data_IF_540765696828
#
_entry.id   IF_540765696828
#
_cell.length_a   1.000
_cell.length_b   1.000
_cell.length_c   1.000
_cell.angle_alpha   90.00
_cell.angle_beta   90.00
_cell.angle_gamma   90.00
#
_symmetry.space_group_name_H-M   'P 1'
#
loop_
_entity.id
_entity.type
_entity.pdbx_description
1 polymer ?
#
# COMPACT_ATOMS: atom_id res chain seq x y z
N UNK A 1 18.77 16.55 30.93
CA UNK A 1 18.79 15.50 29.79
C UNK A 1 17.81 16.16 29.31
N UNK A 2 17.84 16.11 27.97
CA UNK A 2 16.51 16.72 27.30
C UNK A 2 15.28 15.73 27.89
N UNK A 3 14.00 16.25 27.53
CA UNK A 3 12.86 15.37 27.83
C UNK A 3 13.04 14.18 26.62
N UNK A 4 12.73 12.89 26.59
CA UNK A 4 12.37 12.01 25.42
C UNK A 4 11.69 12.51 24.60
N UNK A 5 11.50 12.95 23.68
CA UNK A 5 10.74 13.65 22.32
C UNK A 5 10.15 12.35 21.74
N UNK A 6 10.29 11.50 21.99
CA UNK A 6 9.83 10.33 20.87
C UNK A 6 9.15 9.32 21.94
N UNK A 7 7.70 8.98 22.44
CA UNK A 7 7.51 7.93 23.59
C UNK A 7 7.16 6.87 22.32
N UNK A 8 7.03 5.75 22.74
CA UNK A 8 5.84 4.55 22.52
C UNK A 8 4.93 4.66 23.53
N UNK A 9 3.31 4.83 22.18
CA UNK A 9 2.12 4.63 23.22
C UNK A 9 1.36 3.08 22.66
N UNK A 10 0.46 2.87 23.21
CA UNK A 10 -0.52 1.73 22.92
C UNK A 10 -1.64 2.03 22.29
N UNK A 11 -2.45 1.80 21.41
CA UNK A 11 -3.57 1.75 21.00
C UNK A 11 -4.77 2.72 22.12
N UNK A 12 -4.74 2.62 23.36
CA UNK A 12 -5.81 3.03 24.35
C UNK A 12 -5.03 4.74 24.93
N UNK A 13 -3.70 4.86 24.34
CA UNK A 13 -3.63 5.96 24.71
C UNK A 13 -3.69 6.75 23.53
N UNK A 14 -3.81 6.31 22.01
CA UNK A 14 -3.54 7.22 20.81
C UNK A 14 -5.74 7.60 20.98
N UNK A 15 -6.04 7.51 21.64
CA UNK A 15 -7.92 8.19 22.11
C UNK A 15 -7.93 9.43 22.70
N UNK A 16 -6.42 9.79 23.18
CA UNK A 16 -6.81 10.59 24.30
C UNK A 16 -5.86 11.89 23.73
N UNK A 17 -5.15 11.53 22.66
CA UNK A 17 -4.23 12.47 21.84
C UNK A 17 -5.11 12.97 20.48
N UNK A 18 -4.94 14.31 21.23
CA UNK A 18 -6.02 15.11 20.10
C UNK A 18 -5.81 14.93 18.47
N UNK A 19 -4.23 14.95 18.20
CA UNK A 19 -3.89 15.23 17.16
C UNK A 19 -4.23 13.76 16.47
N UNK A 20 -4.31 12.87 17.46
CA UNK A 20 -4.40 11.29 16.26
C UNK A 20 -5.58 11.69 15.37
N UNK A 21 -6.66 12.10 15.91
CA UNK A 21 -7.88 12.05 15.20
C UNK A 21 -7.54 13.30 13.92
N UNK A 22 -6.72 13.85 13.48
CA UNK A 22 -6.62 14.58 12.54
C UNK A 22 -5.05 13.67 11.51
N UNK A 23 -4.92 12.91 12.52
CA UNK A 23 -3.55 12.41 11.61
C UNK A 23 -4.11 11.09 10.36
N UNK A 24 -2.57 11.19 9.16
CA UNK A 24 -3.30 11.32 8.11
C UNK A 24 -4.47 11.41 6.82
N UNK A 25 -4.68 12.27 7.57
CA UNK A 25 -6.33 12.89 7.36
C UNK A 25 -5.92 12.87 5.42
N UNK A 26 -5.09 13.67 4.86
CA UNK A 26 -5.09 13.37 3.25
C UNK A 26 -4.51 12.11 3.09
N UNK A 27 -4.66 11.17 3.59
CA UNK A 27 -4.10 9.82 3.04
C UNK A 27 -5.34 9.13 2.73
N UNK A 28 -5.34 8.08 1.68
CA UNK A 28 -6.40 7.14 1.88
C UNK A 28 -6.51 6.29 2.87
N UNK A 29 -5.29 5.72 3.41
CA UNK A 29 -5.12 5.08 4.21
C UNK A 29 -4.65 5.75 5.18
N UNK A 30 -5.86 6.39 5.75
CA UNK A 30 -5.90 7.28 7.33
C UNK A 30 -5.57 6.80 8.65
N UNK A 31 -6.31 7.44 10.00
CA UNK A 31 -6.17 6.58 11.27
C UNK A 31 -7.41 5.14 10.97
N UNK A 32 -8.37 5.93 10.41
CA UNK A 32 -9.28 4.43 10.29
C UNK A 32 -8.77 3.13 9.76
N UNK A 33 -7.83 3.51 8.99
CA UNK A 33 -7.47 2.26 8.43
C UNK A 33 -6.50 1.63 9.19
N UNK A 34 -5.99 2.28 10.00
CA UNK A 34 -4.41 1.92 11.04
C UNK A 34 -5.04 1.14 12.08
N UNK A 35 -6.18 1.85 12.48
CA UNK A 35 -7.03 1.30 13.53
C UNK A 35 -7.88 0.26 13.29
N UNK A 36 -8.10 -0.04 12.11
CA UNK A 36 -9.16 -1.48 11.23
C UNK A 36 -7.73 -2.53 11.38
N UNK A 37 -6.70 -2.34 10.53
CA UNK A 37 -5.41 -3.14 10.66
C UNK A 37 -5.41 -4.02 11.91
N UNK A 38 -4.58 -2.79 12.67
CA UNK A 38 -4.82 -3.07 14.01
C UNK A 38 -5.57 -3.95 14.96
N UNK A 39 -7.08 -4.08 14.52
CA UNK A 39 -8.02 -5.26 15.17
C UNK A 39 -8.55 -6.09 14.30
N UNK A 40 -8.23 -6.44 13.06
CA UNK A 40 -8.44 -7.64 12.56
C UNK A 40 -7.01 -8.64 12.02
N UNK A 41 -5.93 -7.64 11.93
CA UNK A 41 -4.98 -8.25 11.03
C UNK A 41 -3.97 -8.32 12.66
N UNK A 42 -4.08 -8.88 13.13
CA UNK A 42 -3.33 -8.95 14.62
C UNK A 42 -2.73 -10.39 14.45
N UNK A 43 -2.40 -11.62 13.82
CA UNK A 43 -2.01 -12.87 13.77
C UNK A 43 -0.47 -12.35 13.61
N UNK A 44 0.39 -12.76 14.54
CA UNK A 44 1.66 -12.14 14.14
C UNK A 44 2.78 -11.32 14.24
N UNK A 45 1.81 -9.73 14.05
CA UNK A 45 1.97 -8.68 14.35
C UNK A 45 1.91 -7.94 15.74
N UNK A 46 2.64 -7.24 16.37
CA UNK A 46 2.19 -6.65 17.94
C UNK A 46 2.15 -4.77 17.25
N UNK A 47 1.21 -4.06 17.07
CA UNK A 47 1.17 -3.21 16.95
C UNK A 47 1.68 -2.09 18.26
N UNK A 48 2.11 -0.91 17.88
CA UNK A 48 2.44 0.55 19.09
C UNK A 48 2.56 1.73 17.76
N UNK A 49 2.36 2.64 18.30
CA UNK A 49 2.67 4.18 18.04
C UNK A 49 3.76 4.78 18.30
N UNK A 50 4.70 5.28 17.74
CA UNK A 50 5.59 6.75 18.27
C UNK A 50 5.09 7.95 18.41
N UNK A 51 4.73 8.84 19.30
CA UNK A 51 4.34 9.24 19.45
C UNK A 51 5.35 10.60 19.65
N UNK A 52 5.43 11.97 19.24
CA UNK A 52 6.66 12.82 18.79
C UNK A 52 6.14 13.88 19.88
N UNK A 53 6.29 14.37 20.57
CA UNK A 53 6.08 15.38 20.96
C UNK A 53 7.16 16.82 20.58
N UNK A 54 6.70 18.23 20.81
CA UNK A 54 6.76 19.50 20.21
C UNK A 54 7.94 19.87 22.03
N UNK A 55 8.33 21.14 21.86
CA UNK A 55 9.33 21.29 22.81
C UNK A 55 8.24 21.83 23.68
N UNK A 56 7.05 21.77 24.01
CA UNK A 56 5.96 22.10 25.12
C UNK A 56 5.28 20.94 25.75
N UNK A 57 5.65 19.82 25.31
CA UNK A 57 5.41 18.18 25.71
C UNK A 57 4.23 18.02 24.82
N UNK A 58 3.72 18.84 23.98
CA UNK A 58 2.14 18.14 23.33
C UNK A 58 2.80 17.32 22.28
N UNK A 59 1.99 16.20 21.72
CA UNK A 59 1.65 15.32 20.97
C UNK A 59 1.57 16.04 19.70
N UNK A 60 2.64 16.00 18.56
CA UNK A 60 2.17 16.90 17.71
C UNK A 60 2.48 16.06 16.69
N UNK A 61 2.85 14.68 16.36
CA UNK A 61 2.79 13.74 15.48
C UNK A 61 2.86 12.59 15.64
N UNK A 62 1.62 11.11 15.34
CA UNK A 62 1.84 9.84 15.29
C UNK A 62 2.22 9.18 14.40
N UNK A 63 3.09 8.09 15.03
CA UNK A 63 3.77 7.36 13.29
C UNK A 63 3.83 5.83 14.42
N UNK A 64 2.61 4.96 12.93
CA UNK A 64 2.22 3.41 13.87
C UNK A 64 3.84 2.77 13.33
N UNK A 65 3.96 1.75 13.69
CA UNK A 65 4.68 0.72 13.78
C UNK A 65 4.83 -0.57 14.41
N UNK A 66 5.19 -1.94 14.08
CA UNK A 66 4.38 -2.93 14.27
C UNK A 66 5.65 -3.96 14.79
N UNK A 67 5.86 -4.91 14.82
CA UNK A 67 6.56 -6.01 15.74
C UNK A 67 6.06 -7.05 15.05
N UNK A 68 7.12 -7.93 14.62
CA UNK A 68 6.91 -9.31 13.95
C UNK A 68 8.20 -10.08 14.25
N UNK A 69 8.12 -11.33 14.38
CA UNK A 69 9.01 -12.42 14.39
C UNK A 69 9.57 -12.83 12.63
N UNK A 70 10.39 -12.12 11.84
CA UNK A 70 10.40 -12.22 10.61
C UNK A 70 11.28 -13.78 10.23
N UNK A 71 10.51 -14.63 9.57
CA UNK A 71 11.50 -15.76 8.85
C UNK A 71 12.28 -15.65 7.93
N UNK A 72 13.96 -15.61 8.18
CA UNK A 72 14.22 -15.19 6.90
C UNK A 72 14.75 -15.89 5.71
N UNK A 73 14.25 -17.19 6.28
CA UNK A 73 13.95 -18.19 5.42
C UNK A 73 12.72 -18.75 4.70
N UNK A 74 11.29 -17.66 5.08
CA UNK A 74 10.45 -17.58 4.05
C UNK A 74 10.71 -16.61 2.48
N UNK A 75 10.41 -17.75 1.64
CA UNK A 75 11.21 -17.51 -0.07
C UNK A 75 12.49 -17.92 -0.28
N UNK A 76 13.10 -18.73 1.06
CA UNK A 76 14.31 -19.21 0.04
C UNK A 76 13.90 -21.11 -0.75
N UNK A 77 14.65 -21.05 -1.13
CA UNK A 77 14.27 -22.86 -2.10
C UNK A 77 14.34 -23.95 -0.68
N UNK A 78 13.32 -24.76 -1.22
CA UNK A 78 12.27 -26.11 -0.32
C UNK A 78 13.62 -26.71 0.36
N UNK A 79 14.31 -26.60 -0.16
CA UNK A 79 16.00 -27.61 0.50
C UNK A 79 16.41 -26.61 1.57
N UNK A 80 16.72 -25.33 1.89
CA UNK A 80 17.27 -24.61 2.90
C UNK A 80 15.82 -24.52 3.51
N UNK A 81 14.70 -24.51 3.34
CA UNK A 81 13.49 -24.47 4.26
C UNK A 81 13.48 -25.86 4.89
N UNK A 82 13.75 -27.05 4.55
CA UNK A 82 13.93 -28.10 5.01
C UNK A 82 14.83 -28.08 6.15
N UNK A 83 16.20 -27.70 5.95
CA UNK A 83 17.46 -27.83 6.78
C UNK A 83 17.22 -27.26 7.77
N UNK A 84 16.74 -26.20 7.38
CA UNK A 84 15.92 -24.72 8.67
C UNK A 84 15.40 -25.05 9.57
N UNK A 85 14.18 -25.89 8.99
CA UNK A 85 13.16 -27.14 9.98
C UNK A 85 13.88 -27.83 10.37
N UNK A 86 14.69 -28.21 10.57
CA UNK A 86 15.29 -29.43 11.18
C UNK A 86 16.28 -28.73 11.93
N UNK A 87 16.68 -27.75 11.95
CA UNK A 87 17.64 -27.10 13.15
C UNK A 87 17.09 -26.31 14.08
N UNK A 88 15.76 -25.85 13.53
CA UNK A 88 14.54 -25.57 14.74
C UNK A 88 14.07 -26.19 15.50
N UNK A 89 13.92 -27.64 15.14
CA UNK A 89 14.12 -28.67 16.57
C UNK A 89 14.55 -28.31 17.35
N UNK A 90 15.69 -28.10 17.38
CA UNK A 90 17.05 -27.70 18.38
C UNK A 90 16.90 -26.46 19.00
N UNK A 91 17.15 -25.59 17.81
CA UNK A 91 17.16 -24.28 18.47
C UNK A 91 15.53 -23.45 17.61
N UNK A 92 14.85 -23.33 18.63
CA UNK A 92 13.66 -22.58 17.67
C UNK A 92 13.21 -21.65 16.87
N UNK A 93 14.50 -20.68 17.50
CA UNK A 93 14.53 -19.35 16.48
C UNK A 93 15.42 -18.94 15.58
N UNK A 94 15.99 -19.92 15.32
CA UNK A 94 16.88 -19.90 14.36
C UNK A 94 16.39 -19.53 12.86
N UNK A 95 17.44 -18.58 12.53
CA UNK A 95 16.86 -17.46 11.46
C UNK A 95 15.80 -16.96 11.74
N UNK A 96 15.04 -16.53 12.95
CA UNK A 96 13.77 -15.83 12.99
C UNK A 96 14.61 -14.10 13.86
N UNK A 97 14.35 -13.70 13.27
CA UNK A 97 14.57 -11.73 13.58
C UNK A 97 13.43 -10.89 13.97
N UNK A 98 13.76 -10.69 15.40
CA UNK A 98 12.40 -9.92 16.05
C UNK A 98 12.77 -8.50 14.98
N UNK A 99 11.97 -7.90 14.22
CA UNK A 99 11.83 -6.65 13.70
C UNK A 99 11.02 -5.98 14.00
N UNK A 100 11.20 -4.33 14.10
CA UNK A 100 10.67 -3.13 14.62
C UNK A 100 10.26 -2.87 12.89
N UNK A 101 8.94 -3.25 12.47
CA UNK A 101 8.86 -1.94 11.59
C UNK A 101 7.57 -0.45 11.39
N UNK A 102 8.22 0.37 10.86
CA UNK A 102 7.37 1.62 11.16
C UNK A 102 6.80 1.78 9.35
N UNK A 103 5.67 1.68 9.72
CA UNK A 103 4.20 2.16 8.95
C UNK A 103 3.39 0.94 9.25
N UNK A 104 2.86 0.49 7.79
CA UNK A 104 1.77 -0.55 8.07
C UNK A 104 1.61 -1.46 7.72
N UNK A 105 1.03 -2.71 8.28
CA UNK A 105 1.03 -4.10 8.01
C UNK A 105 1.01 -4.28 6.82
N UNK A 106 -0.56 -3.33 6.37
CA UNK A 106 -1.19 -3.84 5.45
C UNK A 106 -0.73 -2.83 4.30
N UNK A 107 0.07 -3.15 3.22
CA UNK A 107 0.12 -2.06 1.98
C UNK A 107 1.44 -0.78 2.44
N UNK A 108 1.51 -0.03 1.40
CA UNK A 108 2.93 1.01 2.15
C UNK A 108 2.36 1.59 2.53
N UNK A 109 3.95 2.25 3.13
CA UNK A 109 4.26 3.42 4.71
C UNK A 109 3.57 4.84 4.60
N UNK A 110 3.22 5.13 4.86
CA UNK A 110 2.92 6.85 4.91
C UNK A 110 3.58 7.72 6.42
N UNK A 111 4.18 8.64 6.08
CA UNK A 111 4.19 9.80 7.10
C UNK A 111 3.27 10.13 7.66
N UNK A 112 3.25 10.64 9.21
CA UNK A 112 1.98 11.25 9.55
C UNK A 112 2.34 12.98 8.91
N UNK A 113 2.22 13.54 8.01
CA UNK A 113 2.56 14.92 7.54
C UNK A 113 1.59 15.68 8.27
N UNK A 114 0.69 15.86 8.78
CA UNK A 114 -0.25 16.85 9.63
C UNK A 114 0.29 17.53 10.33
N UNK A 115 1.32 16.47 11.06
CA UNK A 115 2.40 17.41 12.48
C UNK A 115 4.24 17.48 12.00
N UNK A 116 4.15 16.37 11.06
CA UNK A 116 5.67 16.10 10.79
C UNK A 116 6.36 17.27 10.42
N UNK A 117 7.32 17.26 10.96
CA UNK A 117 8.95 18.26 10.30
C UNK A 117 9.46 17.73 10.26
N UNK A 118 10.68 18.32 9.63
CA UNK A 118 12.15 18.00 9.98
C UNK A 118 12.82 17.13 10.84
N UNK A 119 12.21 18.77 11.93
CA UNK A 119 13.07 18.09 12.71
C UNK A 119 12.73 17.30 13.86
N UNK A 120 11.23 17.11 13.87
CA UNK A 120 10.41 16.03 14.05
C UNK A 120 10.80 14.29 12.91
N UNK A 121 11.05 14.63 12.56
CA UNK A 121 11.44 13.48 11.87
C UNK A 121 12.93 12.91 11.90
N UNK A 122 14.39 13.73 12.35
CA UNK A 122 15.19 14.00 13.27
C UNK A 122 15.37 12.85 14.13
N UNK A 123 14.48 13.69 15.35
CA UNK A 123 14.64 13.30 16.59
C UNK A 123 13.81 11.47 16.44
N UNK A 124 12.98 11.47 15.73
CA UNK A 124 12.41 9.76 15.40
C UNK A 124 13.26 9.16 14.60
N UNK A 125 14.06 9.21 14.04
CA UNK A 125 15.07 8.58 13.43
C UNK A 125 16.11 8.16 14.48
N UNK A 126 16.62 9.28 15.63
CA UNK A 126 17.44 9.07 16.58
C UNK A 126 16.87 8.18 17.62
N UNK A 127 15.39 8.44 17.66
CA UNK A 127 14.94 7.68 18.62
C UNK A 127 14.37 6.16 18.69
N UNK A 128 14.30 5.75 17.44
CA UNK A 128 13.62 4.53 16.77
C UNK A 128 14.59 2.92 17.23
N UNK A 129 15.69 3.72 17.11
CA UNK A 129 16.68 2.62 17.56
C UNK A 129 17.28 2.15 18.94
N UNK A 130 16.86 3.14 19.76
CA UNK A 130 16.70 2.99 21.52
C UNK A 130 15.65 2.31 21.74
N UNK A 131 14.28 2.73 20.84
CA UNK A 131 13.02 2.21 20.83
C UNK A 131 13.15 0.46 20.77
N UNK A 132 13.63 0.37 19.48
CA UNK A 132 13.64 -1.21 19.06
C UNK A 132 14.43 -2.21 19.89
N UNK A 133 15.56 -1.54 20.27
CA UNK A 133 16.44 -2.60 21.74
C UNK A 133 15.91 -2.51 22.84
N UNK A 134 15.17 -1.49 23.17
CA UNK A 134 13.97 -1.95 24.57
C UNK A 134 13.44 -3.29 24.42
N UNK A 135 12.93 -2.99 23.34
CA UNK A 135 11.55 -3.48 22.71
C UNK A 135 11.82 -5.06 21.57
N UNK A 136 13.69 -5.50 22.35
CA UNK A 136 14.24 -6.52 21.80
C UNK A 136 14.13 -6.95 20.52
N UNK A 137 13.81 -5.68 19.51
CA UNK A 137 13.97 -5.73 17.95
C UNK A 137 15.39 -5.96 17.29
N UNK A 138 15.82 -6.54 16.23
CA UNK A 138 17.44 -6.70 16.23
C UNK A 138 17.52 -5.84 14.87
N UNK A 139 16.48 -5.89 14.10
CA UNK A 139 16.10 -5.09 12.98
C UNK A 139 15.09 -3.98 13.19
N UNK A 140 15.70 -2.81 12.11
CA UNK A 140 13.98 -1.61 12.20
C UNK A 140 14.24 -1.76 10.56
N UNK A 141 13.09 -1.35 10.02
CA UNK A 141 12.78 -1.16 8.56
C UNK A 141 11.71 -0.55 8.43
N UNK A 142 11.64 1.05 8.15
CA UNK A 142 10.57 1.95 7.67
C UNK A 142 10.12 1.37 6.32
N UNK A 143 8.87 0.35 6.14
CA UNK A 143 8.30 -0.19 5.09
C UNK A 143 7.57 0.11 4.04
N UNK A 144 8.10 0.21 2.97
CA UNK A 144 7.70 0.43 1.83
C UNK A 144 6.86 2.21 1.26
N UNK A 145 8.09 3.17 2.28
CA UNK A 145 7.30 4.73 1.70
C UNK A 145 8.03 4.81 0.27
N UNK A 146 6.51 5.41 -0.45
CA UNK A 146 6.85 5.82 -1.43
C UNK A 146 7.91 7.01 -2.19
N UNK A 147 8.41 7.17 -2.89
CA UNK A 147 9.81 7.63 -3.32
C UNK A 147 9.69 9.48 -2.99
N UNK A 148 8.49 10.01 -2.72
CA UNK A 148 8.18 11.13 -2.67
C UNK A 148 8.78 11.48 -1.47
N UNK A 149 8.84 10.78 -0.37
CA UNK A 149 9.01 10.97 0.76
C UNK A 149 10.86 11.06 1.07
N UNK A 150 11.84 10.39 -0.12
CA UNK A 150 12.79 10.30 -0.36
C UNK A 150 13.92 11.56 0.59
N UNK A 151 13.53 12.93 0.17
CA UNK A 151 14.22 13.87 0.33
C UNK A 151 13.70 14.49 2.50
N UNK A 152 12.49 13.96 2.72
CA UNK A 152 11.84 13.83 3.97
C UNK A 152 13.15 12.68 5.01
N UNK A 153 13.06 11.64 4.49
CA UNK A 153 13.62 10.27 4.99
C UNK A 153 14.99 10.32 4.89
N UNK A 154 15.68 11.26 3.95
CA UNK A 154 17.49 10.93 4.00
C UNK A 154 17.74 11.50 5.54
N UNK A 155 17.43 11.96 6.37
CA UNK A 155 18.12 12.01 8.35
C UNK A 155 18.13 10.72 8.47
N UNK A 156 16.84 9.59 8.02
CA UNK A 156 17.29 8.28 8.34
C UNK A 156 18.82 7.56 8.09
N UNK A 157 19.33 7.92 7.09
CA UNK A 157 20.47 7.72 6.32
C UNK A 157 21.60 8.01 7.08
N UNK A 158 21.68 9.40 7.46
CA UNK A 158 22.30 10.22 8.33
C UNK A 158 22.54 9.14 9.40
N UNK A 159 21.37 8.89 10.45
CA UNK A 159 21.32 7.91 11.38
C UNK A 159 21.97 6.51 11.07
N UNK A 160 22.32 6.16 9.96
CA UNK A 160 22.95 4.73 9.93
C UNK A 160 22.15 3.43 8.91
N UNK A 161 20.40 4.44 8.12
CA UNK A 161 19.75 3.56 7.77
C UNK A 161 20.56 3.44 6.31
N UNK A 162 20.16 2.46 5.26
CA UNK A 162 20.33 1.74 4.23
C UNK A 162 19.07 1.87 3.56
N UNK A 163 18.91 2.66 2.18
CA UNK A 163 17.65 2.62 2.21
C UNK A 163 17.84 1.15 0.36
N UNK A 164 16.85 0.97 0.19
CA UNK A 164 16.61 -0.15 -0.85
C UNK A 164 15.49 -0.56 -1.44
N UNK A 165 15.36 -0.34 -2.66
CA UNK A 165 13.91 -0.27 -3.59
C UNK A 165 13.50 -1.76 -3.10
N UNK A 166 12.30 -1.33 -2.78
CA UNK A 166 10.97 -2.39 -2.29
C UNK A 166 9.96 -2.73 -4.13
N UNK A 167 9.46 -3.60 -4.09
CA UNK A 167 8.56 -3.87 -5.00
C UNK A 167 7.71 -2.89 -5.23
N UNK A 168 7.80 -2.12 -6.46
CA UNK A 168 7.29 -0.88 -7.08
C UNK A 168 5.59 -0.71 -7.06
N UNK A 169 4.93 0.46 -6.61
CA UNK A 169 3.16 0.42 -7.41
C UNK A 169 3.65 0.43 -8.43
N UNK A 170 2.47 0.71 -9.04
CA UNK A 170 2.49 0.92 -10.67
C UNK A 170 1.25 2.14 -10.83
N UNK A 171 1.55 3.19 -11.90
CA UNK A 171 0.39 3.95 -12.20
C UNK A 171 0.12 3.50 -13.87
N UNK A 172 -0.80 4.46 -14.02
CA UNK A 172 -1.33 4.95 -15.01
C UNK A 172 -1.66 5.72 -15.17
N UNK A 173 -1.64 6.53 -16.27
CA UNK A 173 -2.47 7.91 -16.91
C UNK A 173 -3.73 7.55 -17.19
N UNK A 174 -4.83 7.92 -17.19
CA UNK A 174 -5.98 7.80 -17.83
C UNK A 174 -6.94 9.32 -17.74
N UNK A 175 -5.97 10.02 -17.85
CA UNK A 175 -6.59 11.64 -18.34
C UNK A 175 -6.85 11.28 -19.34
N UNK A 176 -8.05 10.83 -19.92
CA UNK A 176 -8.74 10.09 -21.43
C UNK A 176 -10.03 10.46 -21.93
N UNK A 177 -10.46 10.74 -22.73
CA UNK A 177 -12.27 10.72 -23.22
C UNK A 177 -13.01 9.51 -22.67
N UNK A 178 -12.12 8.09 -23.14
CA UNK A 178 -12.60 7.37 -22.93
C UNK A 178 -11.55 6.04 -22.94
N UNK A 179 -12.12 4.91 -22.50
CA UNK A 179 -10.60 3.41 -22.25
C UNK A 179 -10.57 3.45 -24.01
N UNK A 180 -11.38 3.80 -24.71
CA UNK A 180 -10.90 3.16 -26.27
C UNK A 180 -10.21 4.62 -26.43
N UNK A 181 -10.05 6.29 -26.57
CA UNK A 181 -9.29 6.88 -27.09
C UNK A 181 -7.76 6.45 -26.20
N UNK A 182 -7.88 6.12 -24.57
CA UNK A 182 -6.59 5.50 -24.32
C UNK A 182 -5.96 4.52 -25.10
N UNK A 183 -6.76 3.61 -25.29
CA UNK A 183 -6.21 2.10 -26.11
C UNK A 183 -5.87 2.69 -27.55
N UNK A 184 -6.41 3.84 -28.41
CA UNK A 184 -5.76 3.95 -29.18
C UNK A 184 -4.78 5.18 -29.06
N UNK A 185 -4.71 6.30 -28.47
CA UNK A 185 -3.09 7.19 -28.18
C UNK A 185 -2.09 6.77 -27.18
N UNK A 186 -2.38 5.74 -26.34
CA UNK A 186 -1.55 5.10 -25.43
C UNK A 186 -0.78 3.68 -25.60
N UNK A 187 -1.58 2.72 -26.10
CA UNK A 187 -1.39 1.63 -26.90
C UNK A 187 -0.65 1.47 -28.14
N UNK A 188 0.38 0.55 -28.50
CA UNK A 188 0.67 0.12 -29.52
C UNK A 188 -0.36 -0.90 -30.19
N UNK A 189 -0.51 -1.09 -31.71
CA UNK A 189 -1.15 -1.63 -32.41
C UNK A 189 -1.39 -3.15 -32.27
N UNK A 190 -0.33 -4.03 -31.65
CA UNK A 190 -0.72 -5.07 -31.10
C UNK A 190 -1.36 -5.55 -29.92
N UNK A 191 -0.66 -4.47 -28.91
CA UNK A 191 -1.66 -4.74 -27.68
C UNK A 191 -3.02 -4.17 -27.66
N UNK A 192 -3.05 -3.24 -28.67
CA UNK A 192 -4.83 -3.08 -28.54
C UNK A 192 -5.53 -4.18 -29.12
N UNK A 193 -4.98 -4.68 -30.36
CA UNK A 193 -5.38 -6.33 -30.91
C UNK A 193 -5.34 -7.31 -29.51
N UNK A 194 -4.63 -7.43 -29.22
CA UNK A 194 -4.54 -8.18 -28.18
C UNK A 194 -5.80 -8.17 -27.51
N UNK A 195 -5.91 -6.83 -26.32
CA UNK A 195 -6.66 -6.70 -25.72
C UNK A 195 -8.13 -7.20 -26.28
N UNK A 196 -8.31 -6.33 -27.24
CA UNK A 196 -9.81 -6.83 -28.28
C UNK A 196 -10.03 -8.12 -28.15
N UNK A 197 -9.29 -8.97 -28.37
CA UNK A 197 -9.55 -10.58 -29.10
C UNK A 197 -9.77 -10.88 -27.41
N UNK A 198 -9.28 -10.54 -26.36
CA UNK A 198 -9.91 -11.11 -24.74
C UNK A 198 -10.70 -10.70 -24.29
N UNK A 199 -11.24 -9.04 -24.63
CA UNK A 199 -12.85 -8.60 -24.27
C UNK A 199 -13.61 -9.22 -25.40
N UNK A 200 -13.29 -9.70 -26.92
CA UNK A 200 -14.18 -10.31 -27.31
C UNK A 200 -14.48 -11.82 -26.97
N UNK A 201 -13.46 -12.40 -26.10
CA UNK A 201 -13.67 -13.82 -25.44
C UNK A 201 -14.38 -13.97 -24.51
N UNK A 202 -14.02 -12.95 -23.79
CA UNK A 202 -15.20 -12.75 -22.45
C UNK A 202 -16.97 -12.64 -23.02
N UNK A 203 -17.00 -11.92 -24.09
CA UNK A 203 -18.05 -11.23 -24.64
C UNK A 203 -18.82 -12.54 -25.34
N UNK A 204 -17.95 -13.84 -25.96
CA UNK A 204 -18.80 -14.86 -26.21
C UNK A 204 -19.15 -15.64 -25.37
N UNK A 205 -18.50 -15.64 -24.34
CA UNK A 205 -19.09 -16.03 -22.76
C UNK A 205 -20.65 -16.07 -22.35
N UNK A 206 -21.30 -16.26 -21.16
CA UNK A 206 -21.90 -15.99 -20.07
C UNK A 206 -21.72 -14.46 -19.85
N UNK A 207 -22.86 -13.75 -20.00
CA UNK A 207 -23.14 -12.37 -19.74
C UNK A 207 -22.42 -11.95 -18.44
N UNK A 208 -21.01 -10.92 -17.98
CA UNK A 208 -20.72 -10.66 -17.06
C UNK A 208 -21.19 -9.50 -16.47
N UNK A 209 -21.72 -8.88 -15.38
CA UNK A 209 -22.61 -8.17 -14.62
C UNK A 209 -21.66 -7.41 -13.65
N UNK A 210 -21.56 -6.20 -13.60
CA UNK A 210 -20.44 -5.56 -12.70
C UNK A 210 -21.44 -4.86 -11.84
N UNK A 211 -20.95 -4.39 -10.64
CA UNK A 211 -22.02 -3.96 -9.46
C UNK A 211 -20.59 -3.42 -8.29
N UNK A 212 -20.76 -2.22 -7.91
CA UNK A 212 -20.14 -1.34 -7.24
C UNK A 212 -20.62 -1.36 -6.09
N UNK A 213 -20.08 -1.85 -5.12
CA UNK A 213 -20.20 -1.79 -3.52
C UNK A 213 -19.83 -0.54 -2.62
N UNK A 214 -20.22 -0.48 -1.63
CA UNK A 214 -19.84 0.77 -0.20
C UNK A 214 -19.58 -0.61 0.60
N UNK A 215 -20.26 -1.09 0.92
CA UNK A 215 -19.57 -1.94 1.56
C UNK A 215 -19.73 -3.67 1.13
N UNK A 216 -19.06 -4.49 1.68
CA UNK A 216 -19.06 -5.94 0.48
C UNK A 216 -19.76 -7.13 1.75
N UNK A 217 -20.26 -6.76 2.79
CA UNK A 217 -20.57 -7.58 4.30
C UNK A 217 -21.58 -8.51 3.82
N UNK A 218 -22.34 -8.20 2.75
CA UNK A 218 -23.80 -9.12 2.43
C UNK A 218 -23.15 -10.37 1.39
N UNK A 219 -21.35 -10.23 1.00
CA UNK A 219 -21.25 -10.88 -0.35
C UNK A 219 -20.02 -11.34 0.42
N UNK A 220 -19.72 -11.37 1.45
CA UNK A 220 -18.16 -11.59 2.53
C UNK A 220 -17.77 -12.89 1.58
N UNK A 221 -18.59 -14.02 1.87
CA UNK A 221 -18.73 -15.56 2.08
C UNK A 221 -18.22 -16.19 0.64
N UNK A 222 -18.83 -15.20 -0.61
CA UNK A 222 -18.60 -15.41 -1.91
C UNK A 222 -17.40 -14.90 -2.10
N UNK A 223 -17.09 -13.74 -1.87
CA UNK A 223 -16.01 -13.08 -2.53
C UNK A 223 -14.47 -14.13 -1.85
N UNK A 224 -14.60 -13.85 -0.39
CA UNK A 224 -13.53 -14.24 0.21
C UNK A 224 -12.52 -15.24 -0.18
N UNK A 225 -13.30 -16.56 -0.39
CA UNK A 225 -12.56 -17.75 -1.20
C UNK A 225 -11.98 -17.13 -2.67
N UNK A 226 -12.33 -16.28 -3.08
CA UNK A 226 -11.35 -15.75 -4.23
C UNK A 226 -10.10 -14.90 -3.92
N UNK A 227 -10.74 -14.06 -3.14
CA UNK A 227 -9.03 -13.63 -2.26
C UNK A 227 -8.35 -14.97 -2.08
N UNK A 228 -8.53 -15.79 -1.17
CA UNK A 228 -7.75 -16.74 -0.98
C UNK A 228 -6.77 -17.22 -1.98
N UNK A 229 -7.63 -17.58 -3.24
CA UNK A 229 -7.10 -18.40 -4.58
C UNK A 229 -6.01 -17.77 -4.69
N UNK A 230 -6.14 -16.31 -5.00
CA UNK A 230 -5.18 -15.08 -5.52
C UNK A 230 -4.18 -14.89 -4.86
N UNK A 231 -4.51 -15.14 -3.34
CA UNK A 231 -3.40 -14.97 -2.20
C UNK A 231 -2.18 -16.15 -2.11
N UNK A 232 -3.26 -17.20 -1.85
CA UNK A 232 -2.26 -18.52 -2.31
C UNK A 232 -1.43 -18.84 -3.13
N UNK A 233 -1.71 -18.28 -4.45
CA UNK A 233 -0.91 -18.25 -5.84
C UNK A 233 0.24 -17.29 -5.70
N UNK A 234 0.29 -16.43 -4.80
CA UNK A 234 1.23 -15.45 -4.78
C UNK A 234 2.43 -15.88 -4.09
N UNK A 235 3.64 -15.84 -4.84
CA UNK A 235 5.19 -16.09 -4.28
C UNK A 235 5.31 -14.85 -3.32
N UNK A 236 4.76 -13.82 -3.02
CA UNK A 236 5.31 -13.15 -1.83
C UNK A 236 3.84 -12.84 -1.02
N UNK A 237 3.94 -13.10 0.31
CA UNK A 237 2.98 -13.13 1.12
C UNK A 237 3.10 -12.63 2.21
N UNK A 238 2.91 -11.30 2.53
CA UNK A 238 3.57 -10.69 3.94
C UNK A 238 2.18 -10.62 5.18
N UNK A 239 0.65 -9.93 4.54
CA UNK A 239 0.06 -10.05 5.36
C UNK A 239 -1.47 -10.88 4.87
N UNK A 240 -2.08 -11.89 5.45
CA UNK A 240 -3.50 -12.54 5.14
C UNK A 240 -4.36 -11.26 5.55
N UNK A 241 -5.32 -11.10 4.67
CA UNK A 241 -6.41 -10.59 4.70
C UNK A 241 -7.47 -11.10 5.67
N UNK A 242 -8.26 -10.33 6.31
CA UNK A 242 -9.77 -11.37 7.25
C UNK A 242 -10.65 -10.75 6.20
N UNK A 243 -11.64 -11.78 6.82
CA UNK A 243 -13.22 -11.19 6.19
C UNK A 243 -13.65 -9.96 7.05
N UNK A 244 -13.17 -9.70 8.63
CA UNK A 244 -13.61 -8.74 9.49
C UNK A 244 -12.52 -7.51 8.56
N UNK A 245 -11.45 -7.61 8.53
CA UNK A 245 -10.74 -6.72 7.44
C UNK A 245 -11.92 -5.97 6.55
N UNK A 246 -12.02 -6.83 5.62
CA UNK A 246 -12.65 -6.27 4.43
C UNK A 246 -13.75 -5.70 4.55
N UNK A 247 -14.70 -6.53 5.76
CA UNK A 247 -16.12 -5.65 5.58
C UNK A 247 -15.75 -4.54 6.86
N UNK A 248 -14.50 -4.52 7.12
CA UNK A 248 -14.58 -2.75 7.99
C UNK A 248 -13.92 -1.93 7.02
N UNK A 249 -13.38 -2.30 5.91
CA UNK A 249 -13.34 -0.98 5.18
C UNK A 249 -14.61 -0.12 5.23
N UNK A 250 -15.06 -1.22 3.68
CA UNK A 250 -16.68 -0.61 3.72
C UNK A 250 -17.43 -0.23 4.82
N UNK A 251 -17.22 -0.41 6.14
CA UNK A 251 -17.99 0.34 7.01
C UNK A 251 -17.76 1.54 7.92
N UNK A 252 -15.90 1.84 7.94
CA UNK A 252 -15.39 2.66 8.79
C UNK A 252 -14.97 3.65 7.71
N UNK A 253 -14.39 3.39 6.45
CA UNK A 253 -14.34 4.24 5.23
C UNK A 253 -14.96 4.74 4.28
N UNK A 254 -16.21 4.72 4.01
CA UNK A 254 -17.35 4.88 3.09
C UNK A 254 -16.84 5.72 1.99
N UNK A 255 -16.56 6.91 2.41
CA UNK A 255 -15.80 8.05 1.60
C UNK A 255 -14.87 7.48 1.00
N UNK A 256 -13.86 6.49 1.23
CA UNK A 256 -12.95 6.08 0.32
C UNK A 256 -12.49 4.83 -0.16
N UNK A 257 -13.64 3.98 0.12
CA UNK A 257 -13.66 2.64 0.10
C UNK A 257 -14.79 2.33 -1.28
N UNK A 258 -13.86 1.55 -2.31
CA UNK A 258 -15.52 0.82 -3.33
C UNK A 258 -14.97 -0.89 -3.53
N UNK A 259 -15.76 -1.13 -3.83
CA UNK A 259 -15.72 -2.72 -4.08
C UNK A 259 -16.66 -3.28 -5.21
N UNK A 260 -15.89 -3.52 -6.49
CA UNK A 260 -16.13 -3.83 -7.08
C UNK A 260 -16.46 -5.28 -7.94
N UNK A 261 -17.23 -5.72 -7.85
CA UNK A 261 -17.74 -7.33 -8.10
C UNK A 261 -18.37 -7.81 -9.23
N UNK A 262 -17.73 -8.63 -9.72
CA UNK A 262 -18.25 -9.24 -11.10
C UNK A 262 -18.98 -10.33 -10.99
N UNK A 263 -20.26 -10.49 -11.64
CA UNK A 263 -20.86 -11.46 -11.34
C UNK A 263 -21.32 -12.28 -12.86
N UNK A 264 -21.14 -13.64 -13.08
CA UNK A 264 -21.46 -14.61 -14.21
C UNK A 264 -22.71 -15.82 -13.75
N UNK A 265 -24.20 -15.83 -14.57
CA UNK A 265 -24.98 -16.67 -13.63
C UNK A 265 -24.93 -16.35 -12.49
N UNK A 266 -25.63 -15.16 -11.99
CA UNK A 266 -25.37 -14.86 -10.36
C UNK A 266 -24.66 -15.08 -9.95
N UNK A 267 -23.05 -15.78 -9.83
CA UNK A 267 -22.16 -15.85 -9.10
C UNK A 267 -21.28 -15.27 -9.06
N UNK A 268 -20.39 -14.98 -8.09
CA UNK A 268 -19.21 -14.16 -8.14
C UNK A 268 -17.99 -14.53 -8.69
N UNK A 269 -17.43 -14.13 -10.00
CA UNK A 269 -16.13 -14.82 -10.32
C UNK A 269 -15.03 -13.93 -10.27
N UNK A 270 -14.91 -12.31 -9.66
CA UNK A 270 -14.27 -11.54 -9.48
C UNK A 270 -15.03 -10.45 -8.54
N UNK A 271 -13.96 -9.96 -7.58
CA UNK A 271 -13.76 -8.72 -7.05
C UNK A 271 -12.69 -7.95 -6.91
N UNK A 272 -12.72 -6.72 -6.70
CA UNK A 272 -11.32 -5.80 -6.14
C UNK A 272 -12.47 -4.60 -5.48
N UNK A 273 -11.32 -4.59 -4.27
CA UNK A 273 -10.90 -3.49 -3.10
C UNK A 273 -10.33 -2.40 -3.85
N UNK A 274 -10.83 -1.44 -3.45
CA UNK A 274 -10.68 0.21 -4.95
C UNK A 274 -10.86 1.30 -3.75
N UNK A 275 -9.56 1.80 -3.47
CA UNK A 275 -9.62 2.90 -2.46
C UNK A 275 -9.10 4.74 -3.51
N UNK A 276 -9.71 5.55 -2.67
CA UNK A 276 -9.52 7.04 -3.73
C UNK A 276 -8.88 7.98 -2.58
N UNK A 277 -8.30 8.55 -3.52
CA UNK A 277 -7.00 9.98 -2.78
C UNK A 277 -7.26 10.98 -4.26
N UNK A 278 -7.68 12.23 -3.83
CA UNK A 278 -7.08 13.25 -4.84
C UNK A 278 -7.85 12.61 -6.01
N UNK A 279 -6.69 12.75 -7.38
CA UNK A 279 -6.90 12.60 -8.61
C UNK A 279 -6.63 10.96 -8.65
N UNK A 280 -6.04 10.27 -7.46
CA UNK A 280 -5.86 8.90 -8.00
C UNK A 280 -6.75 7.75 -7.10
N UNK A 281 -7.19 6.45 -8.33
CA UNK A 281 -8.06 5.53 -8.02
C UNK A 281 -7.27 4.30 -8.17
N UNK A 282 -7.32 3.90 -6.86
CA UNK A 282 -6.18 2.47 -6.61
C UNK A 282 -7.34 1.42 -6.49
N UNK A 283 -6.53 0.61 -7.27
CA UNK A 283 -6.56 -0.94 -7.05
C UNK A 283 -5.80 -1.77 -6.24
N UNK A 284 -6.49 -2.03 -5.14
CA UNK A 284 -5.41 -2.28 -3.83
C UNK A 284 -4.97 -3.89 -3.60
N UNK A 285 -6.38 -5.15 -4.32
CA UNK A 285 -6.63 -6.18 -3.69
C UNK A 285 -7.66 -7.01 -4.71
N UNK A 286 -7.23 -8.09 -5.19
CA UNK A 286 -8.10 -8.55 -6.22
C UNK A 286 -8.39 -10.05 -5.71
N UNK A 287 -9.43 -10.60 -6.19
CA UNK A 287 -9.92 -11.77 -6.00
C UNK A 287 -10.44 -12.30 -7.30
N UNK A 288 -10.14 -13.96 -7.87
CA UNK A 288 -10.38 -13.98 -8.92
C UNK A 288 -10.67 -15.27 -8.91
N UNK A 289 -11.84 -16.13 -9.30
CA UNK A 289 -12.34 -17.48 -9.58
C UNK A 289 -11.67 -18.71 -10.68
N UNK A 290 -10.54 -19.09 -10.40
CA UNK A 290 -9.67 -20.42 -11.33
C UNK A 290 -10.14 -21.29 -11.82
N UNK A 291 -10.20 -21.84 -12.80
CA UNK A 291 -9.61 -21.43 -13.90
C UNK A 291 -10.40 -20.42 -14.54
N UNK A 292 -11.90 -19.98 -14.41
CA UNK A 292 -12.20 -19.20 -15.08
C UNK A 292 -11.69 -18.27 -15.68
N UNK A 293 -11.07 -17.32 -14.69
CA UNK A 293 -10.16 -16.05 -14.73
C UNK A 293 -9.04 -16.29 -15.59
N UNK A 294 -8.59 -17.42 -16.20
CA UNK A 294 -7.40 -17.85 -17.34
C UNK A 294 -8.34 -17.68 -18.29
N UNK A 295 -9.22 -18.18 -18.85
CA UNK A 295 -9.98 -18.43 -19.72
C UNK A 295 -10.64 -17.10 -20.03
N UNK A 296 -11.84 -16.61 -19.24
CA UNK A 296 -12.77 -15.25 -19.49
C UNK A 296 -11.58 -13.90 -19.66
N UNK A 297 -9.80 -14.20 -19.50
CA UNK A 297 -8.88 -13.47 -19.19
C UNK A 297 -9.61 -11.99 -17.69
N UNK A 298 -10.49 -12.43 -16.88
CA UNK A 298 -10.85 -12.11 -16.31
C UNK A 298 -10.40 -10.62 -15.66
N UNK A 299 -8.71 -10.87 -15.57
CA UNK A 299 -7.94 -9.49 -14.74
C UNK A 299 -8.11 -8.62 -15.59
N UNK A 300 -7.78 -8.61 -17.02
CA UNK A 300 -7.75 -7.24 -17.92
C UNK A 300 -9.28 -7.27 -18.31
N UNK A 301 -10.41 -7.86 -18.10
CA UNK A 301 -11.83 -7.09 -18.24
C UNK A 301 -12.37 -6.46 -16.96
N UNK A 302 -11.61 -6.64 -15.54
CA UNK A 302 -11.32 -6.10 -14.72
C UNK A 302 -10.78 -4.34 -14.55
N UNK A 303 -9.40 -4.58 -15.25
CA UNK A 303 -9.15 -3.70 -15.29
C UNK A 303 -9.48 -2.49 -15.64
N UNK A 304 -10.17 -2.92 -16.94
CA UNK A 304 -11.08 -2.06 -18.58
C UNK A 304 -12.13 -1.49 -17.45
N UNK A 305 -13.07 -2.21 -16.84
CA UNK A 305 -14.04 -1.60 -16.10
C UNK A 305 -13.92 -0.53 -15.14
N UNK A 306 -12.72 -0.88 -14.38
CA UNK A 306 -12.34 -0.11 -13.06
C UNK A 306 -11.51 1.38 -13.43
N UNK A 307 -10.75 1.13 -15.01
CA UNK A 307 -10.28 2.35 -15.45
C UNK A 307 -11.46 2.70 -15.97
N UNK A 308 -12.11 2.46 -16.70
CA UNK A 308 -13.78 3.30 -17.16
C UNK A 308 -14.31 3.76 -16.13
N UNK A 309 -14.59 3.19 -15.18
CA UNK A 309 -15.02 3.93 -14.35
C UNK A 309 -14.83 5.36 -13.51
N UNK A 310 -13.15 4.87 -13.32
CA UNK A 310 -12.44 5.87 -12.76
C UNK A 310 -11.98 6.98 -13.61
N UNK A 311 -12.25 7.09 -15.35
CA UNK A 311 -12.44 8.12 -16.25
C UNK A 311 -13.26 8.72 -15.53
N UNK A 312 -14.85 8.03 -15.88
CA UNK A 312 -16.33 8.68 -15.78
C UNK A 312 -16.32 9.51 -14.65
N UNK A 313 -15.60 9.28 -13.20
CA UNK A 313 -15.73 10.66 -12.41
C UNK A 313 -14.27 10.94 -11.78
N UNK A 314 -13.80 11.40 -12.68
CA UNK A 314 -12.63 12.43 -13.21
C UNK A 314 -11.14 11.93 -12.61
N UNK A 315 -11.10 11.00 -12.59
CA UNK A 315 -9.79 10.20 -11.87
C UNK A 315 -8.57 10.61 -13.21
N UNK A 316 -7.61 11.08 -12.61
CA UNK A 316 -6.47 11.34 -13.76
C UNK A 316 -5.33 9.96 -13.86
N UNK A 317 -5.54 9.26 -12.62
CA UNK A 317 -4.13 8.50 -12.61
C UNK A 317 -5.04 6.72 -11.90
N UNK A 318 -5.01 5.48 -12.66
CA UNK A 318 -5.39 4.30 -12.10
C UNK A 318 -3.92 3.71 -11.40
N UNK A 319 -3.78 3.70 -10.26
CA UNK A 319 -2.96 3.08 -9.69
C UNK A 319 -3.29 1.91 -8.77
N UNK A 320 -2.00 0.63 -9.19
CA UNK A 320 -2.21 -0.65 -8.20
C UNK A 320 -0.53 -0.97 -7.97
N UNK A 321 -1.39 -2.09 -6.43
CA UNK A 321 -0.34 -2.91 -5.73
C UNK A 321 1.22 -3.22 -6.71
N UNK A 322 2.20 -3.38 -5.68
CA UNK A 322 3.34 -4.05 -6.46
C UNK A 322 2.76 -5.34 -7.29
N UNK A 323 4.16 -6.18 -7.66
CA UNK A 323 3.90 -7.77 -8.15
C UNK A 323 2.58 -7.80 -9.88
N UNK A 324 2.48 -8.74 -10.24
CA UNK A 324 2.31 -9.23 -11.79
C UNK A 324 2.68 -7.94 -12.80
N UNK A 325 3.76 -7.48 -12.68
CA UNK A 325 3.89 -6.66 -13.38
C UNK A 325 4.17 -6.44 -15.27
N UNK A 326 4.08 -8.19 -15.90
CA UNK A 326 3.57 -7.71 -17.56
C UNK A 326 2.89 -7.53 -17.59
N UNK A 327 1.33 -8.16 -17.40
CA UNK A 327 0.20 -6.95 -17.84
C UNK A 327 0.10 -5.48 -17.54
N UNK A 328 0.49 -5.25 -16.70
CA UNK A 328 0.61 -3.49 -16.52
C UNK A 328 1.94 -2.70 -17.55
N UNK A 329 2.99 -4.00 -17.91
CA UNK A 329 4.25 -3.05 -18.59
C UNK A 329 2.96 -3.26 -20.12
N UNK A 330 2.40 -4.08 -20.29
CA UNK A 330 1.79 -3.57 -21.52
C UNK A 330 1.10 -2.57 -21.89
N UNK A 331 0.24 -2.36 -20.48
CA UNK A 331 -0.71 -1.25 -20.18
C UNK A 331 -0.03 -0.01 -20.42
N UNK A 332 1.39 -0.06 -20.90
CA UNK A 332 1.81 1.22 -20.63
C UNK A 332 2.15 2.15 -18.99
N UNK A 333 1.58 1.34 -17.90
CA UNK A 333 1.88 1.67 -16.88
C UNK A 333 3.66 2.06 -16.18
N UNK A 334 3.49 3.40 -15.80
CA UNK A 334 4.96 3.65 -14.76
C UNK A 334 4.84 2.58 -13.61
N UNK A 335 6.32 2.40 -13.47
CA UNK A 335 6.61 2.10 -11.49
C UNK A 335 6.82 3.16 -11.08
N UNK A 336 5.77 3.34 -9.81
CA UNK A 336 6.23 4.18 -8.44
C UNK A 336 6.28 3.17 -7.55
N UNK A 337 7.76 4.21 -7.47
CA UNK A 337 8.66 3.27 -6.77
C UNK A 337 8.38 3.53 -5.25
N UNK A 338 9.06 1.93 -4.46
CA UNK A 338 8.29 2.18 -3.23
C UNK A 338 10.22 2.03 -2.05
N UNK A 339 10.25 2.88 -1.27
CA UNK A 339 11.58 2.30 -0.38
C UNK A 339 11.76 1.55 0.75
N UNK A 340 12.45 0.56 1.26
CA UNK A 340 12.92 0.06 2.60
C UNK A 340 13.74 1.05 3.09
N UNK A 341 14.17 1.30 4.42
CA UNK A 341 15.34 1.99 5.22
C UNK A 341 15.68 0.46 6.16
N UNK A 342 16.19 0.28 5.88
CA UNK A 342 16.56 -0.83 6.89
C UNK A 342 17.97 -0.44 7.74
N UNK A 343 18.08 -0.89 8.81
CA UNK A 343 18.64 -0.58 9.98
C UNK A 343 18.95 -1.78 11.22
N UNK A 344 19.92 -2.32 11.34
CA UNK A 344 20.08 -3.70 12.38
C UNK A 344 21.32 -2.51 13.72
N UNK A 345 20.14 -2.61 14.97
CA UNK A 345 20.36 -2.75 15.95
C UNK A 345 21.81 -2.84 16.51
N UNK A 346 22.69 -3.71 16.13
CA UNK A 346 24.25 -3.87 16.68
C UNK A 346 24.85 -3.15 15.27
N UNK A 347 25.83 -1.99 15.24
CA UNK A 347 26.57 -1.59 14.53
C UNK A 347 27.88 -2.25 13.74
N UNK A 348 28.44 -3.97 14.10
CA UNK A 348 28.70 -4.61 13.33
C UNK A 348 27.78 -5.44 12.43
N UNK A 349 26.88 -5.60 12.99
CA UNK A 349 25.90 -6.36 11.62
C UNK A 349 25.38 -5.20 10.71
N UNK A 350 25.38 -3.95 11.10
CA UNK A 350 24.28 -3.19 10.56
C UNK A 350 25.72 -2.65 8.83
N UNK A 351 26.99 -2.81 9.75
CA UNK A 351 27.99 -1.95 8.86
C UNK A 351 27.91 -3.58 7.61
N UNK A 352 27.84 -4.40 8.03
CA UNK A 352 27.86 -6.08 6.74
C UNK A 352 26.11 -5.77 6.18
N UNK A 353 25.23 -5.51 6.60
CA UNK A 353 23.64 -5.17 5.91
C UNK A 353 24.05 -3.98 4.79
N UNK A 354 24.61 -3.07 5.47
CA UNK A 354 25.22 -1.72 4.91
C UNK A 354 25.62 -2.27 3.34
N UNK A 355 26.54 -3.33 3.15
CA UNK A 355 27.59 -3.34 2.13
C UNK A 355 26.20 -4.65 1.68
N UNK A 356 25.21 -5.59 2.36
CA UNK A 356 24.84 -6.62 1.27
C UNK A 356 23.45 -6.34 0.84
N UNK A 357 22.37 -5.20 1.27
CA UNK A 357 21.34 -4.78 1.08
C UNK A 357 21.29 -4.46 -0.30
N UNK A 358 21.93 -3.56 -1.04
CA UNK A 358 22.14 -3.39 -2.58
C UNK A 358 22.01 -4.33 -3.50
N UNK A 359 22.61 -5.39 -3.43
CA UNK A 359 22.96 -6.32 -4.06
C UNK A 359 21.61 -7.50 -3.56
N UNK A 360 20.89 -7.67 -2.52
CA UNK A 360 19.79 -8.65 -2.14
C UNK A 360 18.46 -7.95 -2.50
N UNK A 361 18.39 -6.50 -2.77
CA UNK A 361 16.74 -6.02 -3.39
C UNK A 361 16.64 -7.13 -4.83
N UNK A 362 15.18 -7.56 -4.65
CA UNK A 362 14.67 -8.59 -5.28
C UNK A 362 13.99 -7.70 -6.94
N UNK A 363 13.95 -6.65 -6.37
CA UNK A 363 13.81 -5.80 -7.79
C UNK A 363 14.99 -5.76 -8.42
N UNK A 364 16.12 -5.85 -8.22
CA UNK A 364 17.37 -5.66 -9.00
C UNK A 364 17.30 -6.62 -9.96
N UNK A 365 16.65 -8.06 -10.02
CA UNK A 365 16.77 -9.61 -11.02
C UNK A 365 15.89 -9.49 -11.00
N UNK A 366 14.43 -8.66 -11.12
CA UNK A 366 13.26 -9.24 -11.75
C UNK A 366 13.34 -8.13 -13.54
N UNK A 367 13.30 -9.40 -14.08
CA UNK A 367 13.80 -8.95 -15.66
C UNK A 367 12.87 -8.16 -16.22
N UNK A 368 11.09 -8.35 -15.77
CA UNK A 368 9.84 -7.62 -16.41
C UNK A 368 9.79 -5.83 -15.25
N UNK A 369 10.87 -6.01 -14.45
CA UNK A 369 10.73 -4.72 -13.97
C UNK A 369 11.54 -3.68 -14.51
N UNK A 370 13.08 -4.57 -15.16
CA UNK A 370 13.77 -3.79 -16.26
C UNK A 370 13.29 -3.12 -17.39
N UNK A 371 11.84 -3.70 -17.95
CA UNK A 371 11.83 -3.30 -19.35
C UNK A 371 10.81 -2.23 -19.01
N UNK A 372 10.75 -1.47 -18.32
CA UNK A 372 10.02 0.17 -17.78
C UNK A 372 10.57 0.68 -17.88
N UNK A 373 10.17 1.88 -18.82
CA UNK A 373 11.21 2.81 -19.26
C UNK A 373 11.66 3.87 -17.65
N UNK A 374 10.65 4.13 -16.78
CA UNK A 374 11.62 4.63 -15.80
C UNK A 374 11.85 3.65 -14.56
N UNK A 375 12.63 2.46 -14.74
CA UNK A 375 13.51 1.55 -13.79
C UNK A 375 14.40 1.91 -13.31
N UNK A 376 14.69 3.18 -13.51
CA UNK A 376 15.93 4.02 -13.08
C UNK A 376 15.60 4.87 -11.79
N UNK A 377 14.43 5.21 -11.95
CA UNK A 377 13.65 5.79 -10.91
C UNK A 377 13.92 5.02 -8.87
N UNK A 378 13.55 3.59 -9.32
CA UNK A 378 13.77 2.90 -8.49
C UNK A 378 14.86 3.26 -7.99
N UNK A 379 16.50 3.49 -8.10
CA UNK A 379 18.11 3.63 -7.59
C UNK A 379 18.00 5.73 -7.70
N UNK A 380 16.81 6.39 -7.89
CA UNK A 380 17.69 7.93 -7.97
C UNK A 380 17.33 8.10 -6.56
N UNK A 381 18.86 8.98 -6.22
CA UNK A 381 18.64 9.72 -5.11
C UNK A 381 17.54 10.91 -5.00
N UNK A 382 17.20 11.33 -3.98
CA UNK A 382 16.59 12.49 -3.92
C UNK A 382 16.60 13.61 -4.61
N UNK A 383 16.03 14.26 -5.66
CA UNK A 383 16.17 15.54 -6.08
C UNK A 383 16.63 16.54 -5.72
N UNK A 384 17.56 17.12 -5.92
CA UNK A 384 18.18 18.09 -5.07
C UNK A 384 17.35 19.17 -4.33
N UNK A 385 17.47 20.01 -2.92
CA UNK A 385 16.35 20.71 -2.99
C UNK A 385 15.68 21.45 -3.64
N UNK A 386 14.57 21.39 -4.21
CA UNK A 386 13.66 22.54 -5.29
C UNK A 386 12.61 21.77 -5.60
N UNK A 387 12.16 20.36 -4.83
CA UNK A 387 11.09 19.47 -4.68
C UNK A 387 10.52 19.63 -3.23
N UNK A 388 11.00 20.24 -2.55
CA UNK A 388 10.80 20.30 -0.63
C UNK A 388 9.30 20.97 -0.63
N UNK A 389 7.80 20.77 -1.72
CA UNK A 389 6.91 20.78 -1.49
C UNK A 389 6.00 20.27 -0.73
N UNK A 390 6.69 19.43 0.05
CA UNK A 390 6.03 19.07 1.69
C UNK A 390 6.26 19.42 2.49
N UNK A 391 6.74 20.55 3.03
CA UNK A 391 7.18 21.45 3.96
C UNK A 391 6.16 22.71 3.52
N UNK A 392 6.23 22.71 2.58
CA UNK A 392 5.23 23.84 2.43
C UNK A 392 3.61 23.93 2.12
N UNK A 393 3.67 22.86 1.71
CA UNK A 393 2.03 22.27 1.60
C UNK A 393 1.37 22.64 2.91
N UNK A 394 2.03 22.01 4.09
CA UNK A 394 1.18 21.99 5.45
C UNK A 394 0.82 23.15 6.22
N UNK A 395 2.15 24.14 5.78
CA UNK A 395 1.62 25.86 6.63
C UNK A 395 0.42 26.74 5.64
N UNK A 396 0.39 25.98 4.16
CA UNK A 396 -0.27 26.63 3.55
C UNK A 396 -1.86 26.33 3.08
N UNK A 397 -2.13 24.82 3.43
CA UNK A 397 -2.97 24.84 2.99
C UNK A 397 -4.51 24.59 4.07
N UNK A 398 -4.06 24.78 5.30
CA UNK A 398 -5.16 25.55 6.24
C UNK A 398 -6.12 26.75 6.07
N UNK A 399 -5.46 27.31 5.19
CA UNK A 399 -6.28 28.44 5.27
C UNK A 399 -7.13 28.53 3.55
N UNK A 400 -6.98 27.13 2.48
CA UNK A 400 -8.00 27.34 1.49
C UNK A 400 -9.10 26.17 1.71
N UNK A 401 -8.87 25.28 2.78
CA UNK A 401 -10.45 24.15 3.26
C UNK A 401 -11.02 24.60 3.69
N UNK A 402 -11.52 26.63 3.96
CA UNK A 402 -12.60 26.93 4.43
C UNK A 402 -13.41 27.18 3.51
N UNK A 403 -13.38 27.26 2.36
CA UNK A 403 -14.25 27.90 1.42
C UNK A 403 -14.73 26.54 0.45
N UNK A 404 -14.74 25.31 0.53
CA UNK A 404 -15.28 24.16 -0.14
C UNK A 404 -16.45 23.56 0.75
N UNK A 405 -17.04 24.17 1.62
CA UNK A 405 -18.23 23.45 2.15
C UNK A 405 -19.22 23.99 1.64
N UNK A 406 -19.06 24.96 0.54
CA UNK A 406 -20.79 25.28 -0.16
C UNK A 406 -20.65 25.08 -1.59
N UNK A 407 -20.93 23.59 -2.54
CA UNK A 407 -21.48 23.42 -3.51
C UNK A 407 -22.29 22.26 -3.26
N UNK A 408 -23.64 22.79 -3.69
CA UNK A 408 -24.74 21.62 -3.70
C UNK A 408 -24.65 20.37 -3.82
N UNK A 409 -25.25 18.99 -3.36
CA UNK A 409 -25.68 18.22 -3.57
C UNK A 409 -26.91 18.22 -4.41
N UNK A 410 -26.88 17.76 -5.42
CA UNK A 410 -28.41 17.42 -6.59
C UNK A 410 -29.48 16.74 -5.80
N UNK A 411 -30.28 16.69 -5.81
CA UNK A 411 -31.06 16.01 -4.98
C UNK A 411 -31.93 14.75 -5.99
N UNK A 412 -31.53 13.36 -5.45
CA UNK A 412 -32.16 11.91 -5.91
C UNK A 412 -33.48 11.96 -5.52
N UNK A 413 -34.61 12.91 -5.95
CA UNK A 413 -36.02 12.60 -5.63
C UNK A 413 -36.52 12.75 -6.87
N UNK A 414 -36.80 12.31 -7.36
CA UNK A 414 -37.93 12.46 -8.38
C UNK A 414 -37.63 11.41 -9.85
N UNK A 415 -37.64 9.83 -10.09
CA UNK A 415 -38.61 8.93 -10.89
C UNK A 415 -38.76 7.70 -10.46
N UNK A 416 -39.87 7.67 -9.30
CA UNK A 416 -40.74 6.08 -9.69
C UNK A 416 -42.35 7.03 -9.74
N UNK A 417 -42.55 6.66 -11.33
CA UNK A 417 -43.96 7.19 -11.17
C UNK A 417 -44.22 6.89 -13.03
N UNK A 418 -45.26 5.86 -13.08
CA UNK A 418 -45.78 5.75 -15.01
C UNK A 418 -44.36 5.20 -15.80
N UNK A 419 -45.36 4.24 -16.04
CA UNK A 419 -45.72 3.40 -17.39
C UNK A 419 -44.73 1.88 -17.02
#
# INVERSE_FOLDING_TARGET
MAPDTVHVVAREELSRLRHWREAFADERKDRRHFELVEDTIHQGFAYRYFAVTDEQGDVCAVQPFFILDQDLLAGTGPGIRALGAAVRRICPRFLTLRTLMVGCAVGEGHLDTTGMNQAHLERLAAGVVKHARALRARLVVLKEFPAHYRGALECFLAHGYTRVPSFPMTRLNIDYPSFEDYMVQALSRRTRRDLRLKFKAAARAQPIDQSILGDITSVIDEVYPLYLDVYHRSKHQFEKLTKEYLCGLGRLMPDKVRFFVWRQGGRIVAFTVCMMQSDNFYAEYIGLEYPLALELHLYHYAVRDMVTWAMRHGYKWFCSSGLNYDPKFHLRCTLDPLDLYVRHTSWLMNAVLKRALPWLAPVRYDETLRRFANYADMWASPSIPGDAGWCESAGTRSAKSKNAAAVGQPALAEALGNE
#
